data_IF_065200857112
#
_entry.id   IF_065200857112
#
_cell.length_a   1.000
_cell.length_b   1.000
_cell.length_c   1.000
_cell.angle_alpha   90.00
_cell.angle_beta   90.00
_cell.angle_gamma   90.00
#
_symmetry.space_group_name_H-M   'P 1'
#
loop_
_entity.id
_entity.type
_entity.pdbx_description
1 polymer ?
#
# COMPACT_ATOMS: atom_id res chain seq x y z
N UNK A 1 8.62 -26.26 71.78
CA UNK A 1 8.62 -24.88 71.43
C UNK A 1 8.94 -24.77 70.01
N UNK A 2 7.85 -23.71 69.54
CA UNK A 2 8.25 -23.45 68.28
C UNK A 2 8.51 -22.15 67.69
N UNK A 3 9.54 -21.98 66.37
CA UNK A 3 10.51 -20.84 66.53
C UNK A 3 9.67 -19.90 65.78
N UNK A 4 9.71 -18.50 66.51
CA UNK A 4 9.41 -17.65 66.55
C UNK A 4 9.02 -16.82 65.05
N UNK A 5 10.34 -17.00 64.17
CA UNK A 5 10.41 -16.44 62.84
C UNK A 5 9.49 -17.36 61.36
N UNK A 6 8.93 -19.02 61.96
CA UNK A 6 7.97 -18.90 61.56
C UNK A 6 6.46 -19.26 61.72
N UNK A 7 5.61 -18.79 62.94
CA UNK A 7 4.78 -17.95 63.05
C UNK A 7 4.16 -17.01 61.74
N UNK A 8 5.31 -15.90 61.84
CA UNK A 8 5.52 -14.48 60.88
C UNK A 8 4.86 -14.89 59.30
N UNK A 9 5.64 -16.01 58.74
CA UNK A 9 5.72 -16.55 57.37
C UNK A 9 4.11 -17.03 57.28
N UNK A 10 3.41 -17.59 58.39
CA UNK A 10 2.22 -18.27 58.24
C UNK A 10 0.75 -17.30 58.10
N UNK A 11 0.94 -15.90 58.67
CA UNK A 11 0.02 -14.98 58.99
C UNK A 11 -0.05 -13.99 57.14
N UNK A 12 1.16 -13.76 56.76
CA UNK A 12 1.29 -12.99 55.37
C UNK A 12 0.84 -13.49 54.26
N UNK A 13 0.73 -14.97 54.29
CA UNK A 13 0.56 -16.06 52.92
C UNK A 13 -1.20 -16.04 52.96
N UNK A 14 -2.17 -16.22 53.88
CA UNK A 14 -3.54 -15.55 53.51
C UNK A 14 -4.63 -14.22 52.94
N UNK A 15 -3.12 -13.61 53.80
CA UNK A 15 -3.62 -11.63 52.86
C UNK A 15 -2.81 -11.75 51.54
N UNK A 16 -1.97 -12.31 51.12
CA UNK A 16 -1.07 -12.09 50.00
C UNK A 16 -2.51 -13.13 48.84
N UNK A 17 -3.04 -14.11 49.43
CA UNK A 17 -3.61 -14.55 48.01
C UNK A 17 -5.17 -13.80 48.08
N UNK A 18 -5.79 -13.16 48.71
CA UNK A 18 -6.88 -12.43 48.82
C UNK A 18 -7.11 -11.32 47.46
N UNK A 19 -5.70 -10.50 47.90
CA UNK A 19 -5.35 -9.66 46.47
C UNK A 19 -5.33 -10.10 45.03
N UNK A 20 -4.93 -11.42 45.16
CA UNK A 20 -4.61 -11.99 43.59
C UNK A 20 -6.08 -12.06 43.10
N UNK A 21 -7.00 -12.84 43.87
CA UNK A 21 -8.31 -13.47 42.77
C UNK A 21 -9.79 -12.43 42.94
N UNK A 22 -9.61 -11.55 43.54
CA UNK A 22 -10.40 -10.44 43.56
C UNK A 22 -9.81 -9.47 41.81
N UNK A 23 -8.86 -9.53 41.30
CA UNK A 23 -8.49 -8.56 40.29
C UNK A 23 -8.99 -9.29 39.23
N UNK A 24 -8.57 -10.63 39.22
CA UNK A 24 -9.06 -11.78 38.70
C UNK A 24 -10.36 -11.81 37.85
N UNK A 25 -11.27 -11.91 39.03
CA UNK A 25 -13.06 -11.85 38.56
C UNK A 25 -13.18 -10.58 38.25
N UNK A 26 -12.84 -9.62 38.71
CA UNK A 26 -13.05 -8.25 38.36
C UNK A 26 -12.61 -8.17 36.53
N UNK A 27 -11.68 -8.75 36.28
CA UNK A 27 -11.36 -9.32 34.63
C UNK A 27 -12.49 -9.93 33.90
N UNK A 28 -12.49 -10.79 34.74
CA UNK A 28 -13.83 -11.54 33.82
C UNK A 28 -15.10 -11.21 33.51
N UNK A 29 -15.22 -10.75 34.62
CA UNK A 29 -16.89 -10.02 34.71
C UNK A 29 -17.03 -8.79 33.75
N UNK A 30 -15.75 -7.82 33.74
CA UNK A 30 -15.35 -6.76 32.91
C UNK A 30 -15.07 -7.32 31.04
N UNK A 31 -14.97 -8.53 31.02
CA UNK A 31 -14.67 -8.67 29.94
C UNK A 31 -16.00 -9.78 29.35
N UNK A 32 -16.61 -9.95 30.08
CA UNK A 32 -18.30 -10.38 30.03
C UNK A 32 -19.21 -9.28 29.27
N UNK A 33 -19.25 -8.09 30.54
CA UNK A 33 -20.21 -6.76 30.09
C UNK A 33 -19.52 -6.29 28.73
N UNK A 34 -18.41 -6.57 28.74
CA UNK A 34 -17.82 -5.44 27.33
C UNK A 34 -18.22 -6.66 26.08
N UNK A 35 -18.22 -7.71 25.99
CA UNK A 35 -18.38 -8.47 24.96
C UNK A 35 -19.97 -8.72 24.98
N UNK A 36 -20.72 -8.30 26.05
CA UNK A 36 -22.29 -7.89 26.10
C UNK A 36 -22.79 -6.75 25.56
N UNK A 37 -21.66 -6.16 25.72
CA UNK A 37 -21.99 -4.39 25.81
C UNK A 37 -20.75 -3.56 25.17
N UNK A 38 -20.28 -4.59 23.35
CA UNK A 38 -19.41 -3.92 23.36
C UNK A 38 -18.94 -2.62 23.09
N UNK A 39 -17.78 -1.99 23.65
CA UNK A 39 -17.51 -0.46 23.24
C UNK A 39 -17.32 0.17 21.64
N UNK A 40 -17.67 1.30 22.37
CA UNK A 40 -17.92 1.93 20.51
C UNK A 40 -16.77 1.73 19.34
N UNK A 41 -15.48 1.78 20.10
CA UNK A 41 -14.20 1.76 19.58
C UNK A 41 -13.88 0.15 18.36
N UNK A 42 -15.14 -0.58 19.14
CA UNK A 42 -14.55 -2.02 18.51
C UNK A 42 -15.76 -2.26 17.44
N UNK A 43 -17.13 -1.22 17.13
CA UNK A 43 -17.49 -1.17 15.79
C UNK A 43 -17.08 -1.61 14.46
N UNK A 44 -17.65 -2.09 13.54
CA UNK A 44 -17.09 -2.14 12.23
C UNK A 44 -17.09 -1.06 11.39
N UNK A 45 -16.15 -0.99 10.58
CA UNK A 45 -15.81 0.31 9.49
C UNK A 45 -16.00 0.25 8.04
N UNK A 46 -16.43 0.46 7.64
CA UNK A 46 -16.48 -0.03 5.79
C UNK A 46 -15.88 0.88 4.76
N UNK A 47 -16.04 0.58 3.86
CA UNK A 47 -15.37 1.60 2.71
C UNK A 47 -16.61 2.36 1.73
N UNK A 48 -16.89 3.10 1.73
CA UNK A 48 -17.61 4.22 1.15
C UNK A 48 -17.56 4.77 0.12
N UNK A 49 -17.68 3.89 -0.99
CA UNK A 49 -17.24 4.62 -2.18
C UNK A 49 -18.39 5.36 -3.25
N UNK A 50 -17.21 6.82 -3.03
CA UNK A 50 -18.31 7.50 -4.19
C UNK A 50 -18.22 7.03 -5.67
N UNK A 51 -19.42 6.71 -6.15
CA UNK A 51 -18.78 6.37 -7.51
C UNK A 51 -19.58 7.06 -9.17
N UNK A 52 -18.54 7.29 -9.52
CA UNK A 52 -18.70 7.97 -10.77
C UNK A 52 -19.53 8.89 -11.08
N UNK A 53 -19.14 10.07 -9.39
CA UNK A 53 -19.74 11.24 -9.45
C UNK A 53 -21.46 11.44 -9.22
N UNK A 54 -21.82 9.97 -8.74
CA UNK A 54 -23.27 10.03 -8.13
C UNK A 54 -23.13 9.70 -6.67
N UNK A 55 -23.08 10.92 -6.04
CA UNK A 55 -23.43 11.26 -4.79
C UNK A 55 -24.26 12.52 -4.45
N UNK A 56 -24.59 12.71 -3.62
CA UNK A 56 -25.67 14.05 -2.85
C UNK A 56 -25.75 14.09 -1.73
N UNK A 57 -26.35 15.00 -1.29
CA UNK A 57 -26.18 15.79 0.46
C UNK A 57 -27.47 15.14 0.74
N UNK A 58 -28.80 14.71 0.37
CA UNK A 58 -29.19 13.54 0.74
C UNK A 58 -28.90 12.53 1.23
N UNK A 59 -28.37 11.43 -0.12
CA UNK A 59 -27.82 10.21 -0.02
C UNK A 59 -26.83 9.94 0.98
N UNK A 60 -25.41 11.34 0.98
CA UNK A 60 -24.83 11.48 2.52
C UNK A 60 -25.65 10.91 3.51
N UNK A 61 -26.67 12.28 3.94
CA UNK A 61 -27.26 12.20 4.95
C UNK A 61 -28.14 10.49 5.36
N UNK A 62 -29.04 9.95 4.49
CA UNK A 62 -29.64 8.45 4.59
C UNK A 62 -28.28 7.54 4.80
N UNK A 63 -27.17 7.32 4.17
CA UNK A 63 -26.15 6.40 4.21
C UNK A 63 -25.62 6.35 5.02
N UNK A 64 -25.57 7.52 5.89
CA UNK A 64 -24.80 7.91 7.79
C UNK A 64 -25.60 7.13 8.35
N UNK A 65 -27.29 7.83 8.58
CA UNK A 65 -28.36 7.25 9.60
C UNK A 65 -28.23 5.99 9.27
N UNK A 66 -28.36 5.42 8.05
CA UNK A 66 -28.37 3.61 8.19
C UNK A 66 -27.34 2.98 8.43
N UNK A 67 -26.49 4.06 8.41
CA UNK A 67 -25.20 3.19 9.15
C UNK A 67 -25.14 2.84 10.20
N UNK A 68 -25.35 4.19 11.30
CA UNK A 68 -25.81 4.26 12.57
C UNK A 68 -26.68 3.50 12.70
N UNK A 69 -27.75 3.05 12.26
CA UNK A 69 -28.64 1.95 13.01
C UNK A 69 -28.31 0.83 12.93
N UNK A 70 -27.59 0.28 11.99
CA UNK A 70 -26.99 -0.69 11.63
C UNK A 70 -25.38 -1.44 12.99
N UNK A 71 -25.10 -0.20 13.41
CA UNK A 71 -23.98 -0.44 14.36
C UNK A 71 -22.65 -0.05 13.47
N UNK A 72 -22.63 0.63 12.84
CA UNK A 72 -21.55 0.97 11.60
C UNK A 72 -20.56 2.00 12.96
N UNK A 73 -19.19 1.72 13.05
CA UNK A 73 -18.50 2.65 13.78
C UNK A 73 -17.89 3.73 13.11
N UNK A 74 -17.98 3.75 11.83
CA UNK A 74 -16.86 4.88 10.96
C UNK A 74 -16.68 3.64 9.36
N UNK A 75 -16.87 4.78 8.53
CA UNK A 75 -16.98 4.82 6.99
C UNK A 75 -15.80 5.15 5.81
N UNK A 76 -14.67 4.86 5.36
CA UNK A 76 -13.81 5.82 4.79
C UNK A 76 -13.93 5.91 3.09
N UNK A 77 -14.02 7.25 3.02
CA UNK A 77 -14.54 7.62 1.64
C UNK A 77 -13.10 7.56 0.65
N UNK A 78 -13.57 7.01 -0.40
CA UNK A 78 -13.02 6.35 -1.55
C UNK A 78 -13.81 7.11 -3.01
N UNK A 79 -13.40 7.79 -3.64
CA UNK A 79 -14.02 8.60 -4.76
C UNK A 79 -13.04 7.48 -6.42
N UNK A 80 -14.39 6.90 -6.84
CA UNK A 80 -13.68 5.77 -8.33
C UNK A 80 -14.40 6.09 -9.16
N UNK A 81 -13.77 6.14 -10.05
CA UNK A 81 -14.52 6.15 -11.23
C UNK A 81 -14.35 4.90 -12.69
N UNK A 82 -15.33 4.80 -13.20
CA UNK A 82 -14.85 3.53 -14.27
C UNK A 82 -15.57 2.38 -13.86
N UNK A 83 -16.38 2.38 -12.52
CA UNK A 83 -16.76 1.07 -11.90
C UNK A 83 -18.40 0.72 -10.98
N UNK A 84 -18.77 2.61 -11.63
CA UNK A 84 -20.66 1.90 -10.88
C UNK A 84 -20.82 1.17 -12.24
N UNK A 85 -20.45 0.36 -13.67
CA UNK A 85 -21.24 0.35 -14.88
C UNK A 85 -22.10 1.42 -15.39
N UNK A 86 -21.67 2.64 -15.13
CA UNK A 86 -22.95 3.55 -15.29
C UNK A 86 -21.59 5.00 -16.32
N UNK A 87 -21.96 5.43 -16.75
CA UNK A 87 -20.98 6.31 -17.36
C UNK A 87 -21.35 7.45 -16.36
N UNK A 88 -20.22 8.42 -16.67
CA UNK A 88 -19.66 9.54 -15.79
C UNK A 88 -20.57 10.28 -15.45
N UNK A 89 -21.26 10.71 -14.45
CA UNK A 89 -22.22 11.95 -14.12
C UNK A 89 -21.73 13.13 -14.43
N UNK A 90 -22.31 13.66 -15.86
CA UNK A 90 -21.60 14.85 -16.20
C UNK A 90 -21.83 16.12 -15.53
N UNK A 91 -23.00 16.20 -14.44
CA UNK A 91 -23.50 17.19 -13.63
C UNK A 91 -22.32 17.35 -12.13
N UNK A 92 -21.97 16.08 -11.89
CA UNK A 92 -21.00 15.55 -10.56
C UNK A 92 -20.24 17.14 -10.30
N UNK A 93 -20.12 17.65 -9.36
CA UNK A 93 -18.86 18.40 -9.10
C UNK A 93 -17.83 17.50 -9.41
N UNK A 94 -16.55 18.57 -10.12
CA UNK A 94 -15.08 18.13 -10.40
C UNK A 94 -14.43 17.89 -8.99
N UNK A 95 -13.91 16.36 -9.05
CA UNK A 95 -12.80 16.22 -8.36
C UNK A 95 -12.05 17.61 -7.27
N UNK A 96 -12.14 17.61 -5.92
CA UNK A 96 -11.18 18.65 -5.27
C UNK A 96 -12.06 20.11 -5.59
N UNK A 97 -13.01 19.95 -6.24
CA UNK A 97 -13.86 21.74 -6.34
C UNK A 97 -14.23 22.17 -5.37
N UNK A 98 -14.43 22.97 -5.48
CA UNK A 98 -15.41 23.75 -4.34
C UNK A 98 -16.48 22.67 -3.84
N UNK A 99 -17.39 23.00 -4.84
CA UNK A 99 -18.92 21.88 -5.08
C UNK A 99 -18.49 20.99 -4.36
N UNK A 100 -17.26 19.95 -4.66
CA UNK A 100 -16.46 18.74 -4.01
C UNK A 100 -16.59 18.57 -2.85
N UNK A 101 -15.78 19.69 -2.34
CA UNK A 101 -15.69 19.59 -0.73
C UNK A 101 -17.04 20.62 -0.02
N UNK A 102 -17.96 21.07 -0.38
CA UNK A 102 -19.07 20.83 0.20
C UNK A 102 -19.56 19.60 0.36
N UNK A 103 -19.65 18.88 -0.65
CA UNK A 103 -20.04 17.19 -0.29
C UNK A 103 -19.27 16.56 1.32
N UNK A 104 -18.13 16.76 0.81
CA UNK A 104 -17.33 16.49 2.12
C UNK A 104 -17.44 16.87 3.89
N UNK A 105 -17.62 17.84 3.23
CA UNK A 105 -18.22 19.58 4.37
C UNK A 105 -19.33 18.70 5.03
N UNK A 106 -20.55 18.01 4.23
CA UNK A 106 -21.82 17.58 4.47
C UNK A 106 -21.47 16.47 4.91
N UNK A 107 -20.85 15.89 4.41
CA UNK A 107 -20.57 14.12 5.18
C UNK A 107 -20.11 14.12 6.32
N UNK A 108 -18.88 15.08 6.77
CA UNK A 108 -18.29 15.07 8.16
C UNK A 108 -19.11 15.48 9.07
N UNK A 109 -19.99 16.98 8.72
CA UNK A 109 -21.12 16.89 9.83
C UNK A 109 -22.10 15.73 9.58
N UNK A 110 -22.50 15.25 8.90
CA UNK A 110 -23.34 14.38 9.43
C UNK A 110 -23.25 12.95 9.99
N UNK A 111 -22.03 13.14 9.80
CA UNK A 111 -20.96 11.71 10.55
C UNK A 111 -20.68 12.20 12.10
N UNK A 112 -20.63 13.74 12.25
CA UNK A 112 -20.36 14.04 13.44
C UNK A 112 -21.62 13.90 14.33
N UNK A 113 -22.84 14.15 13.78
CA UNK A 113 -23.93 14.52 14.03
C UNK A 113 -24.95 12.89 14.37
N UNK A 114 -24.73 11.90 13.22
CA UNK A 114 -24.74 10.13 13.51
C UNK A 114 -23.64 9.78 14.55
N UNK A 115 -22.52 10.00 14.97
CA UNK A 115 -21.61 9.18 15.78
C UNK A 115 -20.57 8.17 15.01
N UNK A 116 -20.79 8.08 13.79
CA UNK A 116 -20.55 7.62 12.46
C UNK A 116 -18.63 8.11 12.03
N UNK A 117 -17.48 7.90 12.17
CA UNK A 117 -16.49 8.16 12.23
C UNK A 117 -15.90 8.47 10.36
N UNK A 118 -15.37 9.01 10.05
CA UNK A 118 -15.02 9.65 8.61
C UNK A 118 -13.41 9.29 8.50
N UNK A 119 -13.17 8.58 7.40
CA UNK A 119 -11.82 8.67 6.80
C UNK A 119 -11.63 8.72 5.79
N UNK A 120 -10.69 9.23 5.13
CA UNK A 120 -10.22 9.55 3.47
C UNK A 120 -9.28 9.09 3.30
N UNK A 121 -9.12 8.09 1.85
CA UNK A 121 -8.03 8.06 1.33
C UNK A 121 -7.13 9.62 1.01
N UNK A 122 -5.78 9.11 1.56
CA UNK A 122 -4.81 10.06 1.08
C UNK A 122 -4.97 11.08 -0.69
N UNK A 123 -5.74 10.59 -1.41
CA UNK A 123 -6.02 11.32 -2.66
C UNK A 123 -7.39 10.81 -3.10
N UNK A 124 -7.44 11.54 -4.27
CA UNK A 124 -8.73 10.71 -4.99
C UNK A 124 -8.21 9.46 -5.57
N UNK A 125 -9.11 8.49 -5.83
CA UNK A 125 -9.34 7.09 -5.79
C UNK A 125 -9.07 6.17 -4.24
N UNK A 126 -8.59 5.31 -4.73
CA UNK A 126 -8.27 4.62 -3.58
C UNK A 126 -6.94 4.23 -3.08
N UNK A 127 -5.80 4.02 -4.17
CA UNK A 127 -4.40 3.82 -4.08
C UNK A 127 -3.65 5.16 -4.78
N UNK A 128 -2.58 5.29 -4.69
CA UNK A 128 -2.02 5.29 -3.76
C UNK A 128 -1.46 6.57 -2.95
N UNK A 129 -0.66 7.28 -3.52
CA UNK A 129 -0.59 8.43 -3.26
C UNK A 129 0.08 9.50 -4.55
N UNK A 130 -1.03 10.08 -5.56
CA UNK A 130 -0.63 10.49 -6.61
C UNK A 130 -1.81 11.55 -6.77
N UNK A 131 -1.71 12.95 -7.60
CA UNK A 131 -2.49 13.87 -7.89
C UNK A 131 -1.61 14.70 -9.26
N UNK A 132 -2.74 15.39 -9.78
CA UNK A 132 -2.36 16.56 -10.87
C UNK A 132 -1.18 17.71 -10.14
N UNK A 133 -1.12 17.65 -8.95
CA UNK A 133 -0.17 18.28 -8.55
C UNK A 133 1.62 17.73 -8.71
N UNK A 134 1.70 16.34 -8.48
CA UNK A 134 2.71 15.99 -8.24
C UNK A 134 3.61 15.88 -9.90
N UNK A 135 4.68 16.35 -9.92
CA UNK A 135 5.71 16.19 -11.14
C UNK A 135 5.95 15.43 -11.49
N UNK A 136 6.78 14.88 -12.91
CA UNK A 136 7.12 13.58 -13.54
C UNK A 136 8.56 13.72 -12.30
N UNK A 137 9.46 14.67 -12.05
CA UNK A 137 10.27 14.75 -11.63
C UNK A 137 10.03 14.55 -9.80
N UNK A 138 8.89 14.38 -9.00
CA UNK A 138 8.54 14.47 -8.03
C UNK A 138 8.01 12.76 -7.81
N UNK A 139 7.94 12.00 -9.13
CA UNK A 139 7.58 10.96 -8.83
C UNK A 139 7.88 10.01 -8.26
N UNK A 140 7.18 8.57 -8.37
CA UNK A 140 8.46 7.58 -8.15
C UNK A 140 9.08 7.08 -9.44
N UNK A 141 10.48 7.09 -8.83
CA UNK A 141 11.77 7.03 -10.22
C UNK A 141 12.28 5.69 -10.08
N UNK A 142 13.09 5.09 -11.13
CA UNK A 142 13.88 4.00 -10.76
C UNK A 142 15.45 4.68 -12.03
N UNK A 143 16.36 3.59 -11.46
CA UNK A 143 17.42 3.54 -12.14
C UNK A 143 17.23 3.24 -13.27
N UNK A 144 17.68 3.79 -14.48
CA UNK A 144 17.64 3.15 -16.01
C UNK A 144 19.19 3.26 -16.70
N UNK A 145 19.61 2.16 -17.74
CA UNK A 145 21.19 2.57 -17.65
C UNK A 145 21.25 2.87 -19.41
N UNK A 146 21.91 2.87 -20.10
CA UNK A 146 22.78 2.27 -21.58
C UNK A 146 23.80 2.30 -21.31
N UNK A 147 24.39 1.11 -22.30
CA UNK A 147 25.56 1.23 -22.31
C UNK A 147 26.57 1.12 -23.82
N UNK A 148 27.34 1.34 -24.29
CA UNK A 148 28.63 1.33 -25.11
C UNK A 148 29.51 0.84 -24.98
N UNK A 149 30.07 -0.47 -26.12
CA UNK A 149 31.81 -0.91 -25.81
C UNK A 149 32.37 0.03 -27.04
N UNK A 150 33.73 0.23 -25.93
CA UNK A 150 34.73 0.90 -26.78
C UNK A 150 35.96 0.56 -26.51
N UNK A 151 36.91 0.13 -27.65
CA UNK A 151 38.10 -0.21 -27.52
C UNK A 151 38.88 0.89 -27.42
N UNK A 152 39.85 0.39 -26.69
CA UNK A 152 40.77 1.01 -26.05
C UNK A 152 42.33 0.99 -26.67
N UNK A 153 43.23 1.90 -26.49
CA UNK A 153 43.44 3.21 -25.95
C UNK A 153 42.96 4.14 -26.68
N UNK A 154 41.63 4.71 -26.43
CA UNK A 154 41.33 5.81 -27.09
C UNK A 154 40.59 6.80 -26.33
N UNK A 155 40.92 8.16 -26.77
CA UNK A 155 40.32 9.37 -26.47
C UNK A 155 38.84 9.34 -26.62
N UNK A 156 37.83 9.07 -25.72
CA UNK A 156 36.55 9.14 -26.08
C UNK A 156 36.16 10.38 -25.96
N UNK A 157 35.51 11.30 -27.31
CA UNK A 157 34.47 12.33 -27.49
C UNK A 157 33.05 11.98 -28.60
N UNK A 158 32.24 11.12 -27.72
CA UNK A 158 31.33 11.13 -28.76
C UNK A 158 29.95 11.34 -28.18
N UNK A 159 28.80 11.37 -28.08
CA UNK A 159 27.64 11.84 -27.08
C UNK A 159 26.86 10.09 -26.74
N UNK A 160 27.00 9.94 -25.69
CA UNK A 160 26.62 8.87 -25.24
C UNK A 160 24.97 8.51 -25.38
N UNK A 161 24.39 7.54 -25.39
CA UNK A 161 22.96 7.09 -25.84
C UNK A 161 22.28 7.63 -24.69
N UNK A 162 21.16 7.84 -24.65
CA UNK A 162 20.19 8.44 -23.08
C UNK A 162 19.00 7.24 -23.31
N UNK A 163 18.70 6.60 -22.05
CA UNK A 163 17.51 6.17 -22.04
C UNK A 163 15.99 6.87 -22.03
N UNK A 164 15.08 6.03 -22.99
CA UNK A 164 14.12 6.62 -23.31
C UNK A 164 13.21 7.83 -22.41
N UNK A 165 12.53 8.87 -22.79
CA UNK A 165 11.65 9.78 -22.20
C UNK A 165 12.36 10.53 -20.98
N UNK A 166 12.01 11.36 -19.87
CA UNK A 166 12.57 12.24 -19.26
C UNK A 166 13.56 11.48 -18.05
N UNK A 167 14.61 11.62 -18.21
CA UNK A 167 15.96 11.22 -17.22
C UNK A 167 17.01 11.84 -16.96
N UNK A 168 17.29 11.63 -15.55
CA UNK A 168 18.18 12.68 -14.93
C UNK A 168 19.63 12.12 -15.24
N UNK A 169 20.51 12.43 -15.52
CA UNK A 169 22.04 11.60 -15.21
C UNK A 169 22.39 11.49 -14.07
N UNK A 170 22.96 10.32 -13.69
CA UNK A 170 23.47 9.90 -12.07
C UNK A 170 24.90 9.80 -12.13
N UNK A 171 25.31 9.12 -13.07
CA UNK A 171 26.65 8.61 -12.98
C UNK A 171 26.98 8.32 -14.45
N UNK A 172 28.19 8.50 -15.05
CA UNK A 172 29.03 7.47 -16.19
C UNK A 172 30.11 6.84 -15.42
N UNK A 173 30.08 5.32 -15.84
CA UNK A 173 30.64 4.45 -15.40
C UNK A 173 31.82 3.52 -16.61
N UNK A 174 33.11 3.56 -16.25
CA UNK A 174 33.81 3.26 -17.39
C UNK A 174 34.75 2.14 -17.11
N UNK A 175 34.35 0.80 -17.17
CA UNK A 175 35.27 -0.55 -16.88
C UNK A 175 35.62 -1.23 -17.80
N UNK A 176 36.60 -2.26 -17.90
CA UNK A 176 36.98 -2.87 -18.34
C UNK A 176 36.34 -4.29 -18.64
N UNK A 177 35.80 -4.42 -19.82
CA UNK A 177 34.33 -5.51 -20.36
C UNK A 177 35.07 -6.48 -19.57
N UNK A 178 33.88 -7.88 -18.95
CA UNK A 178 34.39 -8.81 -18.60
C UNK A 178 34.39 -9.43 -19.83
N UNK A 179 35.45 -10.48 -19.50
CA UNK A 179 36.10 -11.62 -20.12
C UNK A 179 34.58 -12.82 -20.64
N UNK A 180 34.09 -12.14 -21.81
CA UNK A 180 33.24 -13.51 -22.28
C UNK A 180 31.88 -12.08 -22.53
N UNK A 181 32.21 -11.10 -22.33
CA UNK A 181 30.93 -10.02 -22.04
C UNK A 181 30.10 -9.88 -23.56
N UNK A 182 29.02 -9.71 -23.83
CA UNK A 182 28.68 -9.58 -25.17
C UNK A 182 28.68 -11.07 -26.00
N UNK A 183 28.94 -12.12 -25.30
CA UNK A 183 29.76 -13.61 -26.28
C UNK A 183 28.21 -13.99 -26.99
N UNK A 184 27.90 -13.68 -28.65
CA UNK A 184 26.26 -14.46 -28.70
C UNK A 184 26.86 -16.02 -28.66
N UNK A 185 26.35 -16.50 -28.14
CA UNK A 185 25.96 -18.69 -27.63
C UNK A 185 25.32 -18.89 -28.58
N UNK A 186 25.46 -19.34 -30.15
CA UNK A 186 24.17 -19.91 -30.72
C UNK A 186 23.76 -20.88 -30.25
N UNK A 187 22.07 -20.55 -30.55
CA UNK A 187 20.91 -21.64 -30.08
C UNK A 187 21.66 -23.00 -30.90
N UNK A 188 21.54 -23.73 -30.44
CA UNK A 188 21.89 -25.28 -30.91
C UNK A 188 20.34 -25.45 -31.29
N UNK A 189 19.47 -25.40 -30.51
CA UNK A 189 17.84 -26.56 -30.14
C UNK A 189 16.89 -25.73 -29.93
N UNK A 190 15.83 -25.35 -30.42
CA UNK A 190 14.66 -24.60 -29.55
C UNK A 190 13.67 -25.95 -28.91
N UNK A 191 12.74 -25.82 -28.42
CA UNK A 191 11.58 -26.91 -28.26
C UNK A 191 10.38 -25.77 -27.58
N UNK A 192 9.11 -26.41 -27.84
CA UNK A 192 7.92 -25.88 -27.28
C UNK A 192 8.80 -24.45 -25.79
N UNK A 193 9.13 -25.28 -25.04
CA UNK A 193 9.75 -24.94 -24.05
C UNK A 193 11.11 -24.71 -23.10
N UNK A 194 12.19 -24.94 -24.62
CA UNK A 194 13.36 -24.88 -24.22
C UNK A 194 14.24 -24.61 -25.16
N UNK A 195 15.36 -24.04 -24.79
CA UNK A 195 16.26 -23.00 -25.24
C UNK A 195 17.46 -23.62 -25.45
N UNK A 196 18.34 -24.62 -26.10
CA UNK A 196 19.48 -25.17 -25.72
C UNK A 196 21.10 -24.42 -26.51
N UNK A 197 21.71 -24.07 -25.82
CA UNK A 197 23.01 -23.62 -26.06
C UNK A 197 24.01 -24.44 -25.65
N UNK A 198 25.31 -23.80 -25.60
CA UNK A 198 26.62 -25.19 -25.31
C UNK A 198 27.84 -24.06 -25.44
N UNK A 199 28.87 -24.30 -24.13
CA UNK A 199 29.78 -23.58 -24.71
C UNK A 199 31.46 -24.29 -24.78
N UNK A 200 31.98 -23.69 -25.29
CA UNK A 200 33.49 -24.73 -25.27
C UNK A 200 34.15 -25.30 -24.24
N UNK A 201 33.95 -24.22 -23.16
CA UNK A 201 34.58 -23.93 -21.83
C UNK A 201 33.37 -23.72 -20.80
N UNK A 202 33.74 -24.18 -19.85
CA UNK A 202 32.71 -23.97 -18.63
C UNK A 202 32.84 -22.40 -18.33
N UNK A 203 31.91 -21.85 -18.17
CA UNK A 203 31.59 -20.29 -18.14
C UNK A 203 30.81 -19.80 -16.48
N UNK A 204 30.20 -19.07 -15.79
CA UNK A 204 29.33 -18.53 -15.32
C UNK A 204 28.21 -17.69 -15.67
N UNK A 205 27.18 -17.74 -15.85
CA UNK A 205 26.56 -16.97 -16.79
C UNK A 205 26.10 -15.91 -15.99
N UNK A 206 26.02 -14.40 -15.83
CA UNK A 206 25.81 -13.23 -14.68
C UNK A 206 24.36 -13.13 -15.26
N UNK A 207 23.56 -13.05 -16.35
CA UNK A 207 22.46 -12.90 -16.97
C UNK A 207 22.19 -13.68 -18.43
N UNK A 208 21.18 -13.43 -18.53
CA UNK A 208 21.09 -14.74 -20.22
C UNK A 208 19.55 -13.31 -20.41
N UNK A 209 20.22 -12.89 -21.51
CA UNK A 209 18.82 -11.69 -22.61
C UNK A 209 18.89 -12.39 -24.10
N UNK A 210 17.05 -12.77 -23.54
CA UNK A 210 16.92 -13.26 -25.27
C UNK A 210 15.98 -12.15 -26.13
N UNK A 211 16.33 -12.09 -27.12
CA UNK A 211 15.58 -11.02 -28.09
C UNK A 211 14.97 -12.04 -28.74
N UNK A 212 13.34 -11.84 -28.72
CA UNK A 212 12.39 -12.87 -29.35
C UNK A 212 12.89 -12.21 -31.21
N UNK A 213 12.84 -12.85 -31.99
CA UNK A 213 13.14 -12.57 -33.56
C UNK A 213 11.70 -12.31 -34.07
N UNK A 214 12.61 -10.62 -34.29
CA UNK A 214 11.09 -9.88 -34.92
C UNK A 214 10.49 -10.98 -36.09
N UNK A 215 8.91 -10.90 -35.84
CA UNK A 215 8.24 -11.24 -36.94
C UNK A 215 8.55 -10.68 -38.02
N UNK A 216 8.89 -11.02 -39.01
CA UNK A 216 9.30 -10.28 -40.34
C UNK A 216 7.54 -10.46 -40.96
#
# INVERSE_FOLDING_TARGET
MLNPRTLLARLLLPISLAFAVGPLHAIDAALESAFAQPPADSRPRCYWYWLDGYVSKEGITKDLEAMRDVGIGGAYIGIIGGQSGKPHNPEAPADLSDAWWDLIIHAVREATRTGVNIGLFNGPGWSQSGGPWVKPEESMRYLAHTEIRVTGPKKFHEKLPAPEGVFQQVAVLAYPAPQGDATAMPIRARERNAIHFESAEPFTARSLTLHPARAM
#
